data_IF_513326467417
#
_entry.id   IF_513326467417
#
_cell.length_a   1.000
_cell.length_b   1.000
_cell.length_c   1.000
_cell.angle_alpha   90.00
_cell.angle_beta   90.00
_cell.angle_gamma   90.00
#
_symmetry.space_group_name_H-M   'P 1'
#
loop_
_entity.id
_entity.type
_entity.pdbx_description
1 polymer ?
#
# COMPACT_ATOMS: atom_id res chain seq x y z
N UNK A 1 8.13 28.89 20.01
CA UNK A 1 8.40 27.68 18.89
C UNK A 1 8.77 26.69 19.17
N UNK A 2 7.51 26.01 20.20
CA UNK A 2 8.14 24.50 20.43
C UNK A 2 8.50 23.64 19.78
N UNK A 3 9.68 23.42 19.80
CA UNK A 3 10.37 21.85 18.95
C UNK A 3 9.14 20.50 19.35
N UNK A 4 8.61 21.02 18.48
CA UNK A 4 7.42 19.62 18.60
C UNK A 4 8.60 17.95 18.33
N UNK A 5 8.54 17.84 19.55
CA UNK A 5 9.39 16.40 19.59
C UNK A 5 8.67 15.73 19.30
N UNK A 6 9.63 14.48 18.27
CA UNK A 6 9.47 13.97 17.41
C UNK A 6 8.58 12.63 18.27
N UNK A 7 7.16 12.90 17.91
CA UNK A 7 6.22 11.38 19.10
C UNK A 7 7.25 10.17 18.32
N UNK A 8 7.16 9.61 18.96
CA UNK A 8 7.77 7.80 18.78
C UNK A 8 6.91 6.86 17.89
N UNK A 9 7.07 5.79 17.50
CA UNK A 9 6.80 4.73 16.86
C UNK A 9 6.31 3.73 17.70
N UNK A 10 5.20 3.31 17.55
CA UNK A 10 4.53 2.13 18.51
C UNK A 10 4.40 0.76 18.03
N UNK A 11 5.13 0.62 18.78
CA UNK A 11 5.14 -1.57 18.41
C UNK A 11 3.99 -1.72 17.40
N UNK A 12 2.57 -1.34 17.87
CA UNK A 12 1.75 -1.98 16.42
C UNK A 12 2.40 -1.57 15.34
N UNK A 13 2.62 -0.67 15.14
CA UNK A 13 3.05 0.41 13.70
C UNK A 13 3.85 -0.79 12.85
N UNK A 14 4.98 -1.08 13.41
CA UNK A 14 6.10 -1.81 13.17
C UNK A 14 5.38 -3.41 12.65
N UNK A 15 4.66 -3.96 13.33
CA UNK A 15 4.43 -5.33 13.37
C UNK A 15 3.42 -5.47 12.38
N UNK A 16 2.73 -4.30 12.41
CA UNK A 16 1.21 -4.27 11.39
C UNK A 16 2.31 -3.98 9.92
N UNK A 17 2.96 -3.14 9.53
CA UNK A 17 3.64 -3.14 8.33
C UNK A 17 4.16 -4.08 8.35
N UNK A 18 4.92 -4.96 9.49
CA UNK A 18 5.80 -6.30 8.83
C UNK A 18 4.88 -7.19 8.19
N UNK A 19 4.17 -7.85 9.17
CA UNK A 19 3.31 -9.22 8.96
C UNK A 19 2.74 -8.61 7.75
N UNK A 20 1.77 -7.77 7.65
CA UNK A 20 0.56 -7.51 6.25
C UNK A 20 1.09 -7.61 5.15
N UNK A 21 1.96 -7.03 4.97
CA UNK A 21 2.61 -7.43 3.42
C UNK A 21 3.60 -8.76 3.28
N UNK A 22 3.43 -9.57 4.27
CA UNK A 22 4.00 -10.96 4.55
C UNK A 22 2.85 -11.46 3.83
N UNK A 23 1.87 -11.21 4.65
CA UNK A 23 0.42 -12.28 4.93
C UNK A 23 -0.03 -12.05 3.73
N UNK A 24 -0.28 -10.96 2.42
CA UNK A 24 -0.95 -10.08 1.66
C UNK A 24 0.02 -11.06 0.67
N UNK A 25 1.32 -10.90 0.42
CA UNK A 25 1.90 -11.26 -0.69
C UNK A 25 2.24 -12.66 -0.98
N UNK A 26 2.18 -13.69 0.17
CA UNK A 26 1.85 -14.71 0.26
C UNK A 26 1.01 -15.72 -0.03
N UNK A 27 -0.44 -14.75 0.50
CA UNK A 27 -1.38 -14.69 0.17
C UNK A 27 -2.14 -14.84 -0.98
N UNK A 28 -1.49 -13.78 -1.91
CA UNK A 28 -1.94 -13.82 -3.45
C UNK A 28 -1.24 -14.53 -4.43
N UNK A 29 0.12 -15.47 -4.16
CA UNK A 29 0.37 -16.19 -4.62
C UNK A 29 -0.48 -17.58 -4.33
N UNK A 30 -0.57 -18.24 -3.52
CA UNK A 30 -1.69 -19.23 -2.51
C UNK A 30 -2.81 -18.89 -3.59
N UNK A 31 -3.20 -18.22 -3.20
CA UNK A 31 -4.49 -17.89 -4.29
C UNK A 31 -4.23 -18.28 -5.64
N UNK A 32 -3.52 -17.54 -6.37
CA UNK A 32 -3.33 -18.12 -7.70
C UNK A 32 -2.70 -19.17 -8.61
N UNK A 33 -2.04 -19.74 -7.22
CA UNK A 33 -1.52 -21.31 -7.17
C UNK A 33 -3.14 -22.25 -6.96
N UNK A 34 -3.82 -22.07 -6.39
CA UNK A 34 -4.96 -22.52 -6.20
C UNK A 34 -6.46 -22.85 -6.97
N UNK A 35 -5.69 -21.97 -8.16
CA UNK A 35 -6.89 -21.72 -9.20
C UNK A 35 -6.31 -22.09 -10.79
N UNK A 36 -6.89 -23.25 -11.17
CA UNK A 36 -6.62 -23.04 -13.10
C UNK A 36 -6.55 -22.30 -13.59
N UNK A 37 -5.78 -22.18 -14.53
CA UNK A 37 -5.89 -21.49 -15.34
C UNK A 37 -6.06 -19.53 -15.59
N UNK A 38 -5.28 -19.56 -13.69
CA UNK A 38 -5.14 -17.94 -13.67
C UNK A 38 -3.51 -17.63 -13.94
N UNK A 39 -3.50 -16.64 -15.03
CA UNK A 39 -2.04 -16.31 -15.15
C UNK A 39 -1.94 -15.40 -14.75
N UNK A 40 -0.70 -15.15 -13.74
CA UNK A 40 -0.40 -13.92 -12.44
C UNK A 40 0.34 -13.09 -13.10
N UNK A 41 0.94 -13.31 -15.16
CA UNK A 41 2.01 -12.35 -15.43
C UNK A 41 0.55 -11.47 -16.17
N UNK A 42 -0.24 -12.29 -16.78
CA UNK A 42 -1.39 -11.23 -17.59
C UNK A 42 -2.31 -10.06 -16.64
N UNK A 43 -3.64 -11.60 -15.74
CA UNK A 43 -4.00 -10.90 -14.96
C UNK A 43 -3.96 -10.16 -13.59
N UNK A 44 -4.87 -9.57 -13.58
CA UNK A 44 -4.75 -8.27 -12.42
C UNK A 44 -5.16 -9.29 -10.73
N UNK A 45 -4.39 -9.14 -9.57
CA UNK A 45 -4.95 -9.30 -7.93
C UNK A 45 -6.32 -9.06 -8.03
N UNK A 46 -6.87 -8.46 -8.44
CA UNK A 46 -8.00 -7.62 -8.33
C UNK A 46 -8.99 -8.88 -9.12
N UNK A 47 -8.86 -9.25 -10.56
CA UNK A 47 -9.32 -10.76 -11.07
C UNK A 47 -9.22 -11.96 -10.11
N UNK A 48 -8.52 -11.84 -9.23
CA UNK A 48 -8.67 -13.41 -8.38
C UNK A 48 -9.81 -12.50 -7.04
N UNK A 49 -10.32 -11.51 -7.14
CA UNK A 49 -11.39 -11.10 -6.03
C UNK A 49 -12.66 -10.91 -6.67
N UNK A 50 -12.22 -11.02 -8.55
CA UNK A 50 -13.69 -11.29 -9.16
C UNK A 50 -15.09 -12.08 -8.56
N UNK A 51 -16.30 -11.79 -8.77
CA UNK A 51 -17.82 -12.33 -8.53
C UNK A 51 -17.56 -13.61 -8.96
N UNK A 52 -16.91 -14.20 -10.17
CA UNK A 52 -16.77 -15.07 -10.88
C UNK A 52 -15.60 -16.16 -9.94
N UNK A 53 -14.23 -15.34 -9.76
CA UNK A 53 -12.99 -16.29 -9.13
C UNK A 53 -13.52 -17.24 -8.00
N UNK A 54 -13.00 -18.41 -8.16
CA UNK A 54 -13.81 -19.03 -6.71
C UNK A 54 -12.16 -19.04 -5.66
N UNK A 55 -11.49 -18.01 -5.63
CA UNK A 55 -10.95 -17.45 -4.30
C UNK A 55 -11.29 -16.23 -4.15
N UNK A 56 -12.36 -15.86 -4.87
CA UNK A 56 -12.79 -14.12 -4.67
C UNK A 56 -12.54 -14.01 -2.78
N UNK A 57 -13.75 -14.44 -2.37
CA UNK A 57 -13.20 -14.41 -0.75
C UNK A 57 -12.28 -14.39 -0.01
N UNK A 58 -11.36 -15.56 -0.27
CA UNK A 58 -10.10 -15.43 0.04
C UNK A 58 -9.18 -14.02 0.04
N UNK A 59 -9.07 -13.77 -1.19
CA UNK A 59 -8.26 -12.43 -1.84
C UNK A 59 -8.78 -11.25 -0.94
N UNK A 60 -10.53 -11.21 -1.06
CA UNK A 60 -11.19 -10.15 -0.38
C UNK A 60 -10.97 -9.85 1.13
N UNK A 61 -10.48 -10.80 1.91
CA UNK A 61 -9.49 -11.08 3.10
C UNK A 61 -8.44 -10.28 3.69
N UNK A 62 -7.43 -11.03 2.19
CA UNK A 62 -6.07 -10.14 1.87
C UNK A 62 -6.41 -8.97 1.96
N UNK A 63 -7.43 -8.57 1.14
CA UNK A 63 -7.03 -6.72 0.93
C UNK A 63 -7.75 -5.92 2.25
N UNK A 64 -8.67 -6.40 3.01
CA UNK A 64 -9.22 -6.00 4.85
C UNK A 64 -7.82 -6.52 5.34
N UNK A 65 -7.00 -7.14 5.45
CA UNK A 65 -5.81 -7.52 6.14
C UNK A 65 -4.64 -6.27 5.75
N UNK A 66 -4.23 -6.37 4.67
CA UNK A 66 -3.95 -4.79 4.10
C UNK A 66 -4.30 -3.40 5.11
N UNK A 67 -5.40 -3.39 4.53
CA UNK A 67 -6.61 -2.15 4.80
C UNK A 67 -6.08 -2.02 6.40
N UNK A 68 -6.63 -3.17 7.04
CA UNK A 68 -6.65 -2.95 8.44
C UNK A 68 -4.87 -2.78 9.32
N UNK A 69 -3.91 -3.37 8.71
CA UNK A 69 -2.93 -2.86 9.09
C UNK A 69 -2.63 -1.15 8.70
N UNK A 70 -3.28 -0.69 7.29
CA UNK A 70 -2.99 1.10 7.29
C UNK A 70 -3.61 1.38 8.36
N UNK A 71 -5.09 0.78 8.82
CA UNK A 71 -5.20 1.69 10.18
C UNK A 71 -4.44 1.85 11.11
N UNK A 72 -4.15 0.52 11.68
CA UNK A 72 -3.18 0.19 12.50
C UNK A 72 -1.64 1.70 12.65
N UNK A 73 -1.08 1.63 11.38
CA UNK A 73 -0.46 2.43 11.10
C UNK A 73 -0.46 4.17 10.93
N UNK A 74 -2.01 4.56 10.55
CA UNK A 74 -2.28 5.50 10.64
C UNK A 74 -2.30 5.88 12.01
N UNK A 75 -2.62 5.17 13.17
CA UNK A 75 -3.10 5.33 14.57
C UNK A 75 -1.64 5.27 15.62
N UNK A 76 -0.81 4.74 15.26
CA UNK A 76 0.54 4.13 15.78
C UNK A 76 1.99 4.73 15.42
N UNK A 77 1.59 5.39 14.48
CA UNK A 77 3.01 5.80 13.91
C UNK A 77 2.78 7.19 13.71
N UNK A 78 3.15 7.80 15.33
CA UNK A 78 3.29 9.58 15.27
C UNK A 78 4.42 10.31 15.12
N UNK A 79 5.26 9.22 14.48
CA UNK A 79 6.65 9.62 13.94
C UNK A 79 6.28 10.67 12.65
N UNK A 80 5.15 10.23 11.85
CA UNK A 80 4.74 10.76 10.56
C UNK A 80 3.96 12.05 10.90
N UNK A 81 4.02 13.29 10.22
CA UNK A 81 3.01 13.98 10.18
C UNK A 81 1.51 13.79 10.21
N UNK A 82 0.75 14.65 10.92
CA UNK A 82 -0.80 14.25 10.84
C UNK A 82 -1.50 13.97 9.39
N UNK A 83 -1.06 14.90 8.55
CA UNK A 83 -1.39 14.97 7.19
C UNK A 83 -1.47 13.44 6.49
N UNK A 84 -0.13 12.81 7.28
CA UNK A 84 0.48 11.84 6.36
C UNK A 84 -0.17 10.53 6.65
N UNK A 85 -0.58 10.44 8.52
CA UNK A 85 -1.61 9.62 8.77
C UNK A 85 -2.60 9.68 8.28
N UNK A 86 -3.52 10.76 8.24
CA UNK A 86 -4.72 10.63 7.71
C UNK A 86 -4.70 10.18 6.26
N UNK A 87 -3.76 10.38 5.19
CA UNK A 87 -3.64 9.96 4.11
C UNK A 87 -3.77 8.47 4.34
N UNK A 88 -2.86 8.03 4.83
CA UNK A 88 -2.81 6.21 5.29
C UNK A 88 -4.17 6.14 5.96
N UNK A 89 -4.98 6.44 6.41
CA UNK A 89 -6.32 6.15 7.01
C UNK A 89 -6.85 6.28 5.51
N UNK A 90 -7.67 7.39 5.04
CA UNK A 90 -8.36 7.46 3.73
C UNK A 90 -7.52 6.99 2.38
N UNK A 91 -6.28 5.92 2.55
CA UNK A 91 -5.66 5.02 1.83
C UNK A 91 -6.38 3.27 2.07
N UNK A 92 -6.38 3.33 3.66
CA UNK A 92 -7.28 1.85 4.51
C UNK A 92 -8.47 1.99 3.68
N UNK A 93 -9.68 3.54 3.91
CA UNK A 93 -10.68 3.43 3.37
C UNK A 93 -10.80 3.14 2.10
N UNK A 94 -10.16 3.73 0.91
CA UNK A 94 -10.39 3.24 -0.43
C UNK A 94 -9.92 2.02 -0.78
N UNK A 95 -9.09 1.31 0.09
CA UNK A 95 -9.12 -0.53 -0.16
C UNK A 95 -9.97 -1.40 0.70
N UNK A 96 -10.67 -1.13 1.67
CA UNK A 96 -11.88 -0.98 2.38
C UNK A 96 -12.40 -1.45 1.01
N UNK A 97 -13.07 -0.28 -0.11
CA UNK A 97 -13.78 0.41 -0.71
C UNK A 97 -14.28 -0.15 -1.71
N UNK A 98 -12.48 -0.63 -2.59
CA UNK A 98 -12.46 -1.40 -3.82
C UNK A 98 -12.73 -3.20 -3.36
N UNK A 99 -12.68 -3.55 -2.17
CA UNK A 99 -12.82 -4.89 -1.57
C UNK A 99 -14.62 -5.03 -1.19
N UNK A 100 -15.43 -3.84 -1.31
CA UNK A 100 -16.85 -4.04 -0.87
C UNK A 100 -17.44 -3.67 -2.21
N UNK A 101 -16.83 -2.83 -3.05
CA UNK A 101 -17.41 -2.81 -4.86
C UNK A 101 -16.50 -4.09 -5.38
N UNK A 102 -16.89 -4.76 -5.60
CA UNK A 102 -16.10 -5.89 -6.43
C UNK A 102 -15.77 -5.26 -8.05
N UNK A 103 -15.02 -6.39 -8.66
CA UNK A 103 -14.98 -6.75 -10.29
C UNK A 103 -16.08 -7.78 -10.37
N UNK A 104 -17.00 -7.38 -11.33
CA UNK A 104 -17.98 -8.27 -11.74
C UNK A 104 -17.76 -9.65 -12.18
N UNK A 105 -16.53 -9.48 -13.15
CA UNK A 105 -15.76 -10.73 -13.18
C UNK A 105 -14.46 -10.01 -13.70
N UNK A 106 -13.53 -11.78 -13.52
CA UNK A 106 -12.28 -11.50 -14.03
C UNK A 106 -11.92 -10.61 -15.36
N UNK A 107 -12.51 -10.09 -16.30
CA UNK A 107 -12.30 -9.75 -17.51
C UNK A 107 -13.19 -8.19 -18.23
N UNK A 108 -14.02 -8.11 -16.51
CA UNK A 108 -14.27 -6.79 -16.62
C UNK A 108 -14.56 -6.05 -15.38
N UNK A 109 -14.67 -4.69 -14.91
CA UNK A 109 -14.69 -4.26 -13.56
C UNK A 109 -15.75 -2.98 -13.36
N UNK A 110 -16.37 -3.04 -12.22
CA UNK A 110 -17.08 -2.27 -11.91
C UNK A 110 -16.76 -0.33 -11.33
N UNK A 111 -17.49 0.22 -11.88
CA UNK A 111 -16.32 1.91 -12.15
C UNK A 111 -16.43 2.34 -10.13
N UNK A 112 -17.17 1.59 -9.52
CA UNK A 112 -16.75 1.84 -7.98
C UNK A 112 -15.43 1.66 -7.64
N UNK A 113 -15.20 0.04 -8.37
CA UNK A 113 -14.22 -0.25 -7.91
C UNK A 113 -12.63 0.61 -8.21
N UNK A 114 -13.21 0.62 -9.53
CA UNK A 114 -11.82 1.35 -10.38
C UNK A 114 -11.77 2.71 -9.67
N UNK A 115 -12.68 3.46 -8.88
CA UNK A 115 -12.38 4.39 -8.17
C UNK A 115 -11.48 4.31 -7.14
N UNK A 116 -11.78 3.61 -6.32
CA UNK A 116 -11.17 3.31 -5.15
C UNK A 116 -9.72 2.49 -5.40
N UNK A 117 -9.77 1.62 -5.79
CA UNK A 117 -8.42 1.05 -6.87
C UNK A 117 -7.36 2.36 -6.53
N UNK A 118 -7.51 3.74 -7.55
CA UNK A 118 -6.84 4.45 -8.03
C UNK A 118 -6.91 5.25 -7.18
N UNK A 119 -7.98 5.61 -5.82
CA UNK A 119 -7.45 6.24 -5.04
C UNK A 119 -6.40 5.99 -3.96
N UNK A 120 -6.52 4.24 -3.84
CA UNK A 120 -5.20 3.71 -3.36
C UNK A 120 -4.40 3.79 -3.36
N UNK A 121 -3.84 3.88 -5.32
CA UNK A 121 -2.64 3.57 -5.28
C UNK A 121 -1.95 4.93 -5.56
N UNK A 122 -3.08 6.06 -5.76
CA UNK A 122 -2.93 7.29 -5.07
C UNK A 122 -2.02 7.85 -4.10
N UNK A 123 -2.88 7.22 -2.99
CA UNK A 123 -2.59 7.84 -1.63
C UNK A 123 -1.42 7.56 -1.38
N UNK A 124 -1.25 5.59 -1.25
CA UNK A 124 0.09 5.16 -1.24
C UNK A 124 1.26 5.62 -2.00
N UNK A 125 0.93 6.81 -3.08
CA UNK A 125 2.34 6.92 -3.89
C UNK A 125 2.58 8.28 -3.03
N UNK A 126 1.82 8.86 -3.05
CA UNK A 126 2.02 10.62 -2.24
C UNK A 126 1.87 10.04 -0.79
N UNK A 127 1.84 9.62 0.02
CA UNK A 127 1.73 9.39 1.28
C UNK A 127 3.09 10.20 2.02
N UNK A 128 4.29 10.26 1.62
CA UNK A 128 5.55 10.56 2.38
C UNK A 128 5.59 11.68 1.94
N UNK A 129 4.98 12.58 0.98
CA UNK A 129 4.96 13.72 1.56
C UNK A 129 4.06 14.65 2.23
N UNK A 130 3.35 13.67 2.53
CA UNK A 130 2.16 14.04 3.64
C UNK A 130 2.49 13.91 4.72
N UNK A 131 3.64 13.05 4.86
CA UNK A 131 3.84 12.40 6.14
C UNK A 131 5.36 12.89 6.49
N UNK A 132 6.01 13.90 5.90
CA UNK A 132 7.33 14.66 5.86
C UNK A 132 7.18 15.37 7.34
N UNK A 133 8.66 15.38 7.91
CA UNK A 133 9.04 16.68 9.09
C UNK A 133 10.01 16.96 8.52
N UNK A 134 10.38 18.48 9.03
CA UNK A 134 11.21 19.11 9.07
C UNK A 134 12.23 19.43 10.37
N UNK A 135 13.54 18.97 10.30
CA UNK A 135 14.22 19.58 11.62
C UNK A 135 15.47 18.33 11.86
N UNK A 136 16.56 18.65 12.03
CA UNK A 136 17.97 18.26 12.66
C UNK A 136 17.89 16.43 13.33
N UNK A 137 16.79 17.04 14.60
CA UNK A 137 16.51 15.91 15.33
C UNK A 137 15.23 14.70 14.64
N UNK A 138 14.36 15.21 13.31
CA UNK A 138 14.11 14.26 12.67
C UNK A 138 14.57 13.17 12.26
N UNK A 139 13.96 11.81 12.25
CA UNK A 139 14.37 10.28 11.11
C UNK A 139 14.91 11.09 9.87
N UNK A 140 15.58 10.75 9.01
CA UNK A 140 16.12 11.02 7.82
C UNK A 140 14.90 10.39 6.49
N UNK A 141 14.71 9.49 7.06
CA UNK A 141 13.51 8.68 5.85
C UNK A 141 12.10 9.65 6.03
N UNK A 142 12.13 10.28 6.51
CA UNK A 142 10.68 10.83 6.84
C UNK A 142 11.47 13.07 6.96
N UNK A 143 12.17 13.06 6.37
CA UNK A 143 12.87 14.39 6.08
C UNK A 143 12.00 14.96 4.30
N UNK A 144 12.19 16.05 4.19
CA UNK A 144 11.49 16.84 3.06
C UNK A 144 12.46 15.80 1.91
N UNK A 145 13.55 15.89 1.67
CA UNK A 145 14.91 15.20 0.76
C UNK A 145 14.31 13.49 0.37
N UNK A 146 14.15 12.77 1.57
CA UNK A 146 13.88 11.59 1.13
C UNK A 146 12.38 11.16 0.87
N UNK A 147 11.31 12.74 1.82
CA UNK A 147 10.09 12.03 1.37
C UNK A 147 9.78 11.91 -0.11
N UNK A 148 11.11 12.96 -0.59
CA UNK A 148 10.24 13.53 -2.66
C UNK A 148 10.67 12.47 -3.09
N UNK A 149 11.72 11.89 -2.76
CA UNK A 149 12.76 10.91 -3.88
C UNK A 149 11.83 10.08 -3.45
N UNK A 150 11.38 9.06 -2.13
CA UNK A 150 10.13 8.47 -1.85
C UNK A 150 9.03 8.11 -3.01
N UNK A 151 8.59 9.50 -3.11
CA UNK A 151 7.12 9.66 -3.94
C UNK A 151 7.62 9.85 -4.98
N UNK A 152 9.04 10.64 -5.89
CA UNK A 152 8.99 9.85 -6.95
C UNK A 152 9.41 8.79 -7.14
N UNK A 153 10.08 7.51 -7.10
CA UNK A 153 10.42 6.42 -6.99
C UNK A 153 8.85 6.02 -7.07
N UNK A 154 8.11 5.87 -5.73
CA UNK A 154 6.57 5.09 -6.18
C UNK A 154 5.75 5.68 -7.08
N UNK A 155 6.18 6.86 -7.43
CA UNK A 155 5.93 7.69 -8.58
C UNK A 155 5.38 6.80 -9.90
N UNK A 156 6.71 6.46 -10.42
CA UNK A 156 7.72 6.19 -11.09
C UNK A 156 7.00 4.68 -11.89
N UNK A 157 6.76 3.83 -10.32
CA UNK A 157 6.36 2.76 -10.59
C UNK A 157 5.18 2.34 -10.89
N UNK A 158 4.27 3.35 -10.31
CA UNK A 158 2.88 3.64 -10.11
C UNK A 158 2.64 4.10 -11.72
N UNK A 159 3.16 4.81 -12.40
CA UNK A 159 3.07 5.48 -13.27
C UNK A 159 3.09 4.22 -14.39
N UNK A 160 4.26 3.47 -14.68
CA UNK A 160 4.49 2.04 -15.12
C UNK A 160 3.48 1.11 -14.90
N UNK A 161 3.03 0.72 -14.31
CA UNK A 161 1.43 0.44 -13.72
C UNK A 161 0.60 0.97 -14.23
N UNK A 162 0.40 2.01 -14.08
CA UNK A 162 -0.59 2.94 -15.15
C UNK A 162 -0.75 2.83 -16.09
N UNK A 163 0.63 2.88 -16.92
CA UNK A 163 0.47 2.98 -18.75
C UNK A 163 0.11 1.51 -18.76
N UNK A 164 0.12 0.40 -17.98
CA UNK A 164 -0.27 -0.93 -18.55
C UNK A 164 -1.44 -1.49 -18.08
N UNK A 165 -2.12 -0.82 -17.29
CA UNK A 165 -3.23 -0.80 -16.89
C UNK A 165 -4.11 -0.31 -17.85
N UNK A 166 -3.88 1.20 -19.02
CA UNK A 166 -4.72 1.74 -19.85
C UNK A 166 -4.15 0.83 -21.39
N UNK A 167 -2.84 0.01 -21.04
CA UNK A 167 -3.33 -0.65 -22.60
C UNK A 167 -4.06 -2.17 -22.42
N UNK A 168 -5.07 -1.97 -23.39
CA UNK A 168 -5.83 -3.25 -23.65
C UNK A 168 -4.54 -4.86 -23.87
N UNK A 169 -3.71 -4.27 -24.45
CA UNK A 169 -2.36 -5.32 -25.11
C UNK A 169 -1.91 -5.52 -24.20
N UNK A 170 -1.99 -5.11 -22.92
CA UNK A 170 -0.47 -5.45 -21.97
C UNK A 170 -0.39 -6.71 -22.12
N UNK A 171 0.96 -7.68 -22.00
CA UNK A 171 1.25 -8.85 -21.51
C UNK A 171 1.81 -9.38 -20.34
N UNK A 172 1.81 -8.15 -19.42
CA UNK A 172 2.62 -8.70 -17.97
C UNK A 172 1.73 -7.23 -16.92
N UNK A 173 0.64 -6.85 -17.19
CA UNK A 173 -0.25 -6.12 -16.71
C UNK A 173 -0.22 -6.54 -14.91
N UNK A 174 -0.79 -7.56 -14.78
CA UNK A 174 -0.88 -8.94 -13.68
C UNK A 174 0.15 -8.63 -13.11
N UNK A 175 1.93 -8.59 -13.53
CA UNK A 175 3.16 -8.55 -13.40
C UNK A 175 3.39 -7.12 -12.36
N UNK A 176 2.91 -6.26 -13.07
CA UNK A 176 3.06 -4.85 -12.45
C UNK A 176 2.50 -4.50 -11.65
N UNK A 177 0.91 -4.74 -11.82
CA UNK A 177 0.40 -4.50 -10.65
C UNK A 177 1.38 -5.40 -9.18
N UNK A 178 1.21 -6.47 -9.29
CA UNK A 178 1.84 -7.22 -7.86
C UNK A 178 2.99 -6.50 -7.44
N UNK A 179 4.05 -5.66 -8.95
CA UNK A 179 5.35 -5.17 -8.38
C UNK A 179 4.99 -3.91 -7.47
N UNK A 180 3.86 -2.94 -7.91
CA UNK A 180 3.42 -1.46 -7.23
C UNK A 180 2.91 -1.79 -6.21
N UNK A 181 2.04 -2.68 -5.91
CA UNK A 181 1.42 -3.32 -4.58
C UNK A 181 2.75 -3.80 -3.25
N UNK A 182 3.34 -4.66 -3.80
CA UNK A 182 4.30 -4.90 -2.89
C UNK A 182 5.17 -4.02 -2.80
N UNK A 183 5.74 -3.29 -3.20
CA UNK A 183 6.50 -1.55 -3.35
C UNK A 183 5.33 -1.32 -2.63
N UNK A 184 4.57 -0.84 -2.46
CA UNK A 184 3.76 -0.06 -2.00
C UNK A 184 3.48 -0.41 -0.70
N UNK A 185 3.46 -1.68 -0.11
CA UNK A 185 3.09 -2.25 1.22
C UNK A 185 4.54 -2.37 1.65
N UNK A 186 5.23 -2.51 1.43
CA UNK A 186 6.95 -2.66 1.89
C UNK A 186 7.72 -1.15 2.38
N UNK A 187 7.05 -0.65 1.61
CA UNK A 187 7.68 1.05 1.68
C UNK A 187 7.28 1.70 3.29
N UNK A 188 6.46 1.40 3.66
CA UNK A 188 6.25 2.20 5.17
C UNK A 188 6.50 1.46 6.19
N UNK A 189 6.73 0.23 6.07
CA UNK A 189 7.57 -0.62 6.86
C UNK A 189 9.04 -0.66 6.84
N UNK A 190 9.83 -0.37 5.56
CA UNK A 190 11.02 0.19 5.50
C UNK A 190 11.28 1.49 6.18
N UNK A 191 10.26 2.58 6.42
CA UNK A 191 10.41 3.97 6.42
C UNK A 191 10.38 3.91 8.19
N UNK A 192 9.49 2.28 8.50
CA UNK A 192 8.95 3.13 10.29
C UNK A 192 10.01 2.14 11.31
N UNK A 193 10.93 1.06 10.36
CA UNK A 193 11.84 0.45 10.56
C UNK A 193 13.35 1.25 10.72
N UNK A 194 13.42 1.75 9.80
CA UNK A 194 14.72 2.96 9.78
C UNK A 194 14.58 3.80 11.01
N UNK A 195 13.32 4.42 10.96
CA UNK A 195 13.20 5.82 11.88
C UNK A 195 13.08 5.17 13.27
N UNK A 196 12.29 4.11 13.45
CA UNK A 196 12.44 3.45 14.89
C UNK A 196 14.06 3.15 15.16
N UNK A 197 15.06 2.10 14.59
CA UNK A 197 16.27 2.32 15.15
C UNK A 197 16.88 3.32 14.80
N UNK A 198 16.69 4.10 14.22
CA UNK A 198 17.07 5.95 14.23
C UNK A 198 17.11 6.87 15.28
N UNK A 199 15.75 6.41 16.27
CA UNK A 199 15.39 6.98 17.18
C UNK A 199 15.78 6.19 18.59
N UNK A 200 16.09 5.04 18.61
CA UNK A 200 16.62 4.17 19.25
C UNK A 200 18.37 4.42 19.41
N UNK A 201 18.89 5.06 18.62
CA UNK A 201 20.07 5.15 18.57
C UNK A 201 20.41 6.75 19.17
N UNK A 202 19.37 7.68 19.29
CA UNK A 202 19.65 8.81 19.92
C UNK A 202 19.60 9.05 21.48
N UNK A 203 18.90 8.10 21.97
CA UNK A 203 18.94 8.22 23.08
C UNK A 203 19.68 7.14 23.99
#
# INVERSE_FOLDING_TARGET
MSELAVRGIGKPALWATTLAPLITSIGYVIAGASWQGYDPVVKAISDLAADDSPVQLYVSILFLVGATSDVIVSHYAKVFALPGRIAILLGAIATIGLTVFTTPSQDSSSTPHRIFASLSFLIFTIWPLLAMRRGKDVPPMIRPLQSIIGTLVLGAISIWFLTLWLDPNAQIMGLSERIVVIVQAIYPAFVLWHSYLWLRKQK
#
